data_IF_036561235691
#
_entry.id   IF_036561235691
#
_cell.length_a   1.000
_cell.length_b   1.000
_cell.length_c   1.000
_cell.angle_alpha   90.00
_cell.angle_beta   90.00
_cell.angle_gamma   90.00
#
_symmetry.space_group_name_H-M   'P 1'
#
loop_
_entity.id
_entity.type
_entity.pdbx_description
1 polymer ?
#
# COMPACT_ATOMS: atom_id res chain seq x y z
N UNK A 1 -4.76 16.95 27.68
CA UNK A 1 -4.55 17.13 26.23
C UNK A 1 -5.17 15.70 25.92
N UNK A 2 -5.77 15.48 24.97
CA UNK A 2 -6.80 14.26 24.01
C UNK A 2 -5.49 13.94 23.17
N UNK A 3 -4.55 12.81 23.48
CA UNK A 3 -4.11 12.40 22.34
C UNK A 3 -4.51 11.67 21.57
N UNK A 4 -4.64 12.44 20.57
CA UNK A 4 -4.85 11.58 19.04
C UNK A 4 -4.16 10.48 18.65
N UNK A 5 -4.83 9.38 17.94
CA UNK A 5 -4.24 8.37 18.01
C UNK A 5 -3.71 8.73 16.25
N UNK A 6 -2.39 8.35 16.07
CA UNK A 6 -2.04 8.24 14.67
C UNK A 6 -1.80 7.21 14.51
N UNK A 7 -2.19 6.83 12.73
CA UNK A 7 -1.99 5.22 11.84
C UNK A 7 -0.79 5.65 11.44
N UNK A 8 0.17 4.36 10.81
CA UNK A 8 1.19 4.48 10.48
C UNK A 8 1.05 3.87 8.92
N UNK A 9 1.26 3.65 7.91
CA UNK A 9 1.28 3.30 6.43
C UNK A 9 2.43 2.91 6.42
N UNK A 10 3.05 1.67 5.94
CA UNK A 10 3.57 1.27 6.05
C UNK A 10 4.16 0.28 4.63
N UNK A 11 5.17 0.47 3.35
CA UNK A 11 5.34 -0.20 2.25
C UNK A 11 6.42 -0.94 2.95
N UNK A 12 6.47 -2.55 2.17
CA UNK A 12 7.72 -2.99 2.29
C UNK A 12 8.04 -3.88 1.46
N UNK A 13 9.06 -3.76 0.76
CA UNK A 13 9.22 -4.94 0.01
C UNK A 13 10.13 -5.87 0.53
N UNK A 14 9.55 -6.95 0.25
CA UNK A 14 9.69 -8.57 1.03
C UNK A 14 11.06 -9.07 0.34
N UNK A 15 11.04 -8.73 -1.02
CA UNK A 15 11.90 -9.57 -1.61
C UNK A 15 13.59 -9.00 -1.36
N UNK A 16 13.80 -7.52 -1.25
CA UNK A 16 14.68 -6.63 -0.61
C UNK A 16 14.99 -6.75 0.82
N UNK A 17 14.42 -7.01 1.30
CA UNK A 17 13.75 -6.54 2.72
C UNK A 17 13.50 -4.81 3.08
N UNK A 18 13.40 -4.25 2.40
CA UNK A 18 13.47 -2.70 2.02
C UNK A 18 12.04 -2.02 2.81
N UNK A 19 11.85 -1.11 3.77
CA UNK A 19 10.75 -0.42 3.67
C UNK A 19 10.93 0.77 2.71
N UNK A 20 10.13 0.77 1.52
CA UNK A 20 9.62 1.81 0.43
C UNK A 20 9.38 3.36 1.03
N UNK A 21 8.54 3.28 1.78
CA UNK A 21 7.71 3.82 2.48
C UNK A 21 7.38 3.66 3.90
N UNK A 22 7.21 5.32 4.76
CA UNK A 22 6.41 5.11 6.38
C UNK A 22 5.78 6.45 5.65
N UNK A 23 4.25 6.52 6.02
CA UNK A 23 3.73 7.62 6.04
C UNK A 23 2.96 7.79 7.22
N UNK A 24 2.93 8.81 8.32
CA UNK A 24 2.61 8.67 9.37
C UNK A 24 1.27 9.72 9.58
N UNK A 25 -0.24 9.66 9.88
CA UNK A 25 -0.93 10.39 9.67
C UNK A 25 -2.43 9.85 10.54
N UNK A 26 -3.20 11.05 10.91
CA UNK A 26 -4.23 10.76 11.75
C UNK A 26 -5.56 9.86 11.44
N UNK A 27 -5.16 9.72 9.81
CA UNK A 27 -6.23 9.17 9.31
C UNK A 27 -6.02 9.13 7.94
N UNK A 28 -5.48 7.51 7.46
CA UNK A 28 -5.32 7.13 6.14
C UNK A 28 -6.31 7.04 5.21
N UNK A 29 -6.75 8.23 4.37
CA UNK A 29 -7.68 7.89 3.33
C UNK A 29 -7.03 7.20 2.11
N UNK A 30 -7.62 6.66 1.32
CA UNK A 30 -7.50 5.72 0.10
C UNK A 30 -6.54 6.43 -1.00
N UNK A 31 -6.81 8.22 -0.93
CA UNK A 31 -6.28 8.72 -1.84
C UNK A 31 -4.80 9.38 -1.14
N UNK A 32 -4.46 9.15 0.09
CA UNK A 32 -3.24 9.48 0.80
C UNK A 32 -2.44 8.30 0.23
N UNK A 33 -3.08 7.28 0.93
CA UNK A 33 -2.35 5.75 0.16
C UNK A 33 -1.96 5.41 -1.37
N UNK A 34 -3.16 6.08 -2.32
CA UNK A 34 -2.39 6.16 -4.00
C UNK A 34 -1.26 6.80 -3.79
N UNK A 35 -1.51 8.26 -3.49
CA UNK A 35 -0.57 9.07 -3.49
C UNK A 35 1.27 8.49 -2.81
N UNK A 36 1.49 7.74 -1.74
CA UNK A 36 2.19 7.40 -1.72
C UNK A 36 2.88 5.95 -2.77
N UNK A 37 1.92 5.65 -2.94
CA UNK A 37 2.33 4.48 -3.87
C UNK A 37 2.81 4.74 -5.34
N UNK A 38 2.60 5.97 -5.94
CA UNK A 38 2.34 6.61 -7.14
C UNK A 38 4.14 7.53 -7.06
N UNK A 39 3.83 7.50 -5.64
CA UNK A 39 5.52 8.33 -5.55
C UNK A 39 6.85 7.03 -4.98
N UNK A 40 6.58 5.63 -5.07
CA UNK A 40 7.34 4.96 -5.04
C UNK A 40 7.57 4.29 -6.50
N UNK A 41 6.43 4.34 -7.33
CA UNK A 41 6.64 3.88 -8.44
C UNK A 41 7.02 4.83 -9.61
N UNK A 42 7.09 6.26 -9.12
CA UNK A 42 7.56 7.27 -9.66
C UNK A 42 8.89 6.94 -9.54
N UNK A 43 9.57 6.50 -8.53
CA UNK A 43 11.23 5.73 -8.28
C UNK A 43 11.38 4.98 -8.25
N UNK A 44 10.58 3.75 -8.65
CA UNK A 44 11.18 2.01 -8.84
C UNK A 44 10.05 1.53 -9.99
N UNK A 45 10.59 0.53 -10.61
CA UNK A 45 9.72 -0.33 -11.26
C UNK A 45 8.70 -0.91 -10.63
N UNK A 46 6.90 -0.74 -11.39
CA UNK A 46 5.88 -1.00 -10.64
C UNK A 46 6.27 -2.73 -10.04
N UNK A 47 5.66 -2.54 -8.55
CA UNK A 47 5.31 -3.96 -7.58
C UNK A 47 4.70 -4.80 -8.92
N UNK A 48 5.25 -6.31 -9.11
CA UNK A 48 4.58 -7.29 -9.69
C UNK A 48 3.64 -7.69 -8.92
N UNK A 49 3.77 -7.71 -7.39
CA UNK A 49 2.71 -8.29 -6.53
C UNK A 49 2.49 -6.89 -5.17
N UNK A 50 1.33 -6.75 -5.24
CA UNK A 50 0.92 -5.73 -4.32
C UNK A 50 0.08 -6.70 -2.68
N UNK A 51 0.29 -6.68 -1.66
CA UNK A 51 -0.29 -7.79 -0.46
C UNK A 51 -0.55 -6.34 0.31
N UNK A 52 -2.04 -6.23 0.44
CA UNK A 52 -2.66 -5.42 1.12
C UNK A 52 -3.28 -6.03 2.42
N UNK A 53 -3.46 -5.49 3.41
CA UNK A 53 -4.25 -5.87 4.72
C UNK A 53 -5.27 -4.94 4.22
N UNK A 54 -6.45 -5.68 5.32
CA UNK A 54 -8.23 -5.30 5.29
C UNK A 54 -8.79 -4.08 6.22
N UNK A 55 -7.98 -3.34 6.18
CA UNK A 55 -7.76 -2.07 6.08
C UNK A 55 -9.13 -1.57 5.67
N UNK A 56 -9.74 -0.66 5.99
CA UNK A 56 -11.38 -0.04 5.25
C UNK A 56 -10.43 1.11 3.83
N UNK A 57 -9.39 1.43 4.59
CA UNK A 57 -8.02 2.21 3.38
C UNK A 57 -8.04 1.62 1.78
N UNK A 58 -8.29 0.09 2.02
CA UNK A 58 -7.85 -0.28 0.99
C UNK A 58 -9.03 -1.44 0.47
N UNK A 59 -10.05 -1.20 1.13
CA UNK A 59 -11.26 -2.22 0.86
C UNK A 59 -12.10 -0.84 -0.23
N UNK A 60 -11.52 0.35 -0.22
CA UNK A 60 -12.66 1.46 -1.13
C UNK A 60 -12.05 1.33 -2.18
N UNK A 61 -13.29 1.49 -3.51
CA UNK A 61 -13.55 1.64 -4.80
C UNK A 61 -12.28 2.34 -5.40
N UNK A 62 -11.62 3.63 -5.05
CA UNK A 62 -10.75 4.46 -5.67
C UNK A 62 -9.00 3.55 -5.45
N UNK A 63 -9.34 2.61 -5.05
CA UNK A 63 -7.59 1.79 -5.02
C UNK A 63 -8.09 0.91 -5.54
N UNK A 64 -9.00 0.45 -6.08
CA UNK A 64 -9.50 -0.92 -6.96
C UNK A 64 -9.49 0.06 -8.57
N UNK A 65 -9.94 1.42 -8.74
CA UNK A 65 -9.71 1.69 -9.92
C UNK A 65 -8.51 2.32 -10.10
N UNK A 66 -7.51 2.86 -9.23
CA UNK A 66 -6.21 3.08 -9.45
C UNK A 66 -5.76 1.71 -9.93
N UNK A 67 -5.68 0.33 -9.47
CA UNK A 67 -5.24 -0.41 -9.49
C UNK A 67 -5.49 -1.40 -11.00
N UNK A 68 -6.89 -0.59 -11.41
CA UNK A 68 -7.07 -1.26 -12.70
C UNK A 68 -6.73 -0.45 -13.63
N UNK A 69 -6.58 0.83 -13.65
CA UNK A 69 -5.75 1.97 -14.39
C UNK A 69 -4.44 1.61 -14.70
N UNK A 70 -3.82 1.22 -13.24
CA UNK A 70 -2.29 1.08 -13.61
C UNK A 70 -1.69 -0.12 -14.25
N UNK A 71 -2.95 -0.56 -14.80
CA UNK A 71 -2.69 -1.90 -15.38
C UNK A 71 -1.61 -3.05 -15.44
N UNK A 72 -0.41 -2.96 -14.16
CA UNK A 72 0.40 -3.23 -14.49
C UNK A 72 0.57 -4.46 -12.79
N UNK A 73 -0.07 -4.07 -11.55
CA UNK A 73 -0.51 -5.15 -10.64
C UNK A 73 -1.61 -5.72 -10.88
N UNK A 74 -1.50 -6.92 -11.51
CA UNK A 74 -2.35 -7.99 -11.49
C UNK A 74 -2.70 -8.76 -10.45
N UNK A 75 -3.91 -7.76 -9.46
CA UNK A 75 -4.83 -8.22 -8.91
C UNK A 75 -3.98 -7.93 -7.64
N UNK A 76 -4.68 -7.76 -6.43
CA UNK A 76 -5.18 -7.74 -5.22
C UNK A 76 -4.92 -8.82 -4.27
N UNK A 77 -4.11 -9.62 -4.01
CA UNK A 77 -4.00 -11.00 -3.45
C UNK A 77 -4.51 -10.72 -1.85
N UNK A 78 -5.21 -11.67 -1.19
CA UNK A 78 -5.76 -11.84 0.18
C UNK A 78 -4.11 -13.12 1.01
N UNK A 79 -3.80 -14.03 0.06
CA UNK A 79 -3.30 -15.26 0.56
C UNK A 79 -1.51 -15.15 0.46
N UNK A 80 -1.01 -15.43 1.30
CA UNK A 80 0.48 -15.11 1.56
C UNK A 80 1.47 -16.51 0.90
N UNK A 81 0.46 -16.88 -0.12
CA UNK A 81 1.43 -17.67 -0.90
C UNK A 81 2.15 -17.19 -2.11
N UNK A 82 3.20 -17.69 -2.70
CA UNK A 82 3.63 -17.18 -3.68
C UNK A 82 4.66 -15.49 -4.07
N UNK A 83 5.96 -15.60 -3.78
CA UNK A 83 6.51 -14.52 -4.11
C UNK A 83 6.72 -14.02 -5.23
N UNK A 84 6.82 -12.76 -5.83
CA UNK A 84 7.54 -11.61 -5.16
C UNK A 84 6.57 -10.41 -4.97
N UNK A 85 6.46 -10.17 -3.64
CA UNK A 85 5.81 -9.24 -2.68
C UNK A 85 5.98 -7.94 -2.22
N UNK A 86 5.63 -6.80 -2.66
CA UNK A 86 5.20 -5.62 -1.51
C UNK A 86 4.13 -5.53 -0.98
N UNK A 87 4.52 -5.78 0.04
CA UNK A 87 3.78 -5.73 1.60
C UNK A 87 3.44 -4.45 1.98
N UNK A 88 1.85 -3.52 2.05
CA UNK A 88 1.72 -2.65 2.15
C UNK A 88 0.41 -2.39 3.37
N UNK A 89 0.61 -2.33 4.62
CA UNK A 89 -0.28 -2.14 5.43
C UNK A 89 -0.53 -1.02 6.40
N UNK A 90 -1.51 -0.64 7.10
CA UNK A 90 -2.01 0.53 7.82
C UNK A 90 -1.43 -0.15 9.44
N UNK A 91 -0.98 -0.08 10.13
CA UNK A 91 -0.88 -0.49 11.48
C UNK A 91 -1.32 0.98 12.50
#
# INVERSE_FOLDING_TARGET
MRGRRFRTFNVVDEFNREALAIEIDLGLPAVRVIHVLEQIIGQRDYPKKLWKDNGPEFISTALADWAEETRHIPGIYSTRDTYPKCLCGAF
#
